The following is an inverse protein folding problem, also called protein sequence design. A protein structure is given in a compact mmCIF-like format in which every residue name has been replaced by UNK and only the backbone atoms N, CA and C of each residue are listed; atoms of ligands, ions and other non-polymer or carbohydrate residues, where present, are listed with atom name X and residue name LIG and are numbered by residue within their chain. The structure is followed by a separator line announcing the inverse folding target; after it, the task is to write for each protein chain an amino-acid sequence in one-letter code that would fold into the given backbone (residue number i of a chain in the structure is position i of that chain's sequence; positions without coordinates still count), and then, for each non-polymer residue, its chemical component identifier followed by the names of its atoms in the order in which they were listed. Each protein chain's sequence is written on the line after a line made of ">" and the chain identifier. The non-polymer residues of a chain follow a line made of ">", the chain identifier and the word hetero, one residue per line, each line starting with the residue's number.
data_IF_430416639567
#
_entry.id   IF_430416639567
#
_cell.length_a   1.000
_cell.length_b   1.000
_cell.length_c   1.000
_cell.angle_alpha   90.00
_cell.angle_beta   90.00
_cell.angle_gamma   90.00
#
_symmetry.space_group_name_H-M   'P 1'
#
loop_
_entity.id
_entity.type
_entity.pdbx_description
1 polymer ?
#
# COMPACT_ATOMS: atom_id res chain seq x y z
N UNK A 1 -38.74 -4.13 62.14
CA UNK A 1 -39.06 -3.02 61.36
C UNK A 1 -38.39 -1.68 61.25
N UNK A 2 -38.09 -1.14 59.54
CA UNK A 2 -37.77 -1.68 58.64
C UNK A 2 -36.13 -1.65 57.85
N UNK A 3 -35.45 -2.09 56.80
CA UNK A 3 -34.61 -1.86 55.70
C UNK A 3 -34.08 -1.32 55.19
N UNK A 4 -32.69 -1.94 54.63
CA UNK A 4 -32.32 -1.07 53.20
C UNK A 4 -32.98 -0.90 52.34
N UNK A 5 -32.39 -0.40 51.21
CA UNK A 5 -31.74 1.06 50.64
C UNK A 5 -32.80 2.12 49.79
N UNK A 6 -32.34 2.99 49.80
CA UNK A 6 -32.64 3.89 48.61
C UNK A 6 -32.00 3.93 47.03
N UNK A 7 -32.72 3.67 46.22
CA UNK A 7 -32.45 3.02 44.92
C UNK A 7 -33.28 4.26 44.23
N UNK A 8 -32.20 5.29 43.22
CA UNK A 8 -32.99 6.01 42.91
C UNK A 8 -33.72 5.37 41.71
N UNK A 9 -35.23 5.59 41.35
CA UNK A 9 -35.92 5.55 40.10
C UNK A 9 -35.79 6.06 39.18
N UNK A 10 -35.71 5.15 38.24
CA UNK A 10 -35.23 5.78 36.95
C UNK A 10 -37.07 5.36 36.57
N UNK A 11 -37.06 6.84 35.88
CA UNK A 11 -38.78 7.51 34.69
C UNK A 11 -38.31 6.65 33.73
N UNK A 12 -38.93 5.29 33.10
CA UNK A 12 -39.83 5.10 32.41
C UNK A 12 -40.82 5.78 31.84
N UNK A 13 -40.41 6.42 30.68
CA UNK A 13 -41.31 7.77 30.07
C UNK A 13 -41.44 6.83 28.93
N UNK A 14 -42.58 6.34 28.89
CA UNK A 14 -43.28 5.48 27.46
C UNK A 14 -44.00 6.18 26.75
N UNK A 15 -43.62 6.24 25.51
CA UNK A 15 -44.50 6.40 24.02
C UNK A 15 -45.23 7.73 24.05
N UNK A 16 -44.78 8.32 23.52
CA UNK A 16 -45.98 9.08 21.94
C UNK A 16 -45.54 8.24 20.64
N UNK A 17 -47.01 8.50 20.04
CA UNK A 17 -47.07 8.10 18.65
C UNK A 17 -47.55 9.58 18.28
N UNK A 18 -46.38 9.80 17.08
CA UNK A 18 -47.31 9.87 15.96
C UNK A 18 -46.32 10.41 14.54
N UNK A 19 -45.70 9.66 13.72
CA UNK A 19 -45.52 10.12 12.25
C UNK A 19 -45.81 10.65 11.23
N UNK A 20 -45.63 11.67 10.71
CA UNK A 20 -46.72 12.22 9.57
C UNK A 20 -46.48 11.73 8.36
N UNK A 21 -47.14 11.04 7.32
CA UNK A 21 -46.87 10.36 6.19
C UNK A 21 -46.03 11.51 5.28
N UNK A 22 -45.11 11.16 4.95
CA UNK A 22 -44.12 12.10 3.53
C UNK A 22 -45.02 11.56 1.98
N UNK A 23 -45.16 12.99 1.03
CA UNK A 23 -45.94 12.83 -0.21
C UNK A 23 -44.36 12.65 -0.88
N UNK A 24 -44.86 12.14 -1.84
CA UNK A 24 -43.44 12.10 -3.12
C UNK A 24 -42.40 11.43 -3.39
N UNK A 25 -42.25 9.91 -3.83
CA UNK A 25 -41.34 9.60 -4.63
C UNK A 25 -41.85 8.18 -5.44
N UNK A 26 -41.88 8.32 -6.64
CA UNK A 26 -42.74 7.62 -7.47
C UNK A 26 -41.61 6.55 -7.62
N UNK A 27 -42.16 5.43 -7.33
CA UNK A 27 -41.47 4.21 -7.59
C UNK A 27 -40.54 3.66 -9.13
N UNK A 28 -39.69 3.71 -8.77
CA UNK A 28 -38.53 3.08 -10.55
C UNK A 28 -39.21 1.37 -10.46
N UNK A 29 -39.78 1.26 -11.15
CA UNK A 29 -40.32 -0.23 -11.62
C UNK A 29 -38.97 -0.99 -11.95
N UNK A 30 -38.52 -2.55 -11.29
CA UNK A 30 -37.19 -3.03 -11.09
C UNK A 30 -36.65 -3.97 -12.33
N UNK A 31 -35.90 -3.78 -12.95
CA UNK A 31 -35.20 -4.52 -13.97
C UNK A 31 -35.01 -5.96 -13.20
N UNK A 32 -35.31 -6.56 -14.07
CA UNK A 32 -35.38 -8.39 -14.65
C UNK A 32 -33.78 -8.26 -14.49
N UNK A 33 -33.28 -9.57 -13.25
CA UNK A 33 -32.04 -10.07 -13.32
C UNK A 33 -31.90 -11.13 -14.09
N UNK A 34 -31.22 -11.13 -15.18
CA UNK A 34 -30.47 -12.42 -15.65
C UNK A 34 -30.16 -13.22 -14.96
N UNK A 35 -30.53 -14.73 -15.20
CA UNK A 35 -30.90 -15.96 -14.33
C UNK A 35 -29.37 -16.64 -14.62
N UNK A 36 -28.85 -17.42 -14.08
CA UNK A 36 -27.61 -18.07 -14.10
C UNK A 36 -27.78 -18.97 -15.52
N UNK A 37 -26.30 -18.71 -16.56
CA UNK A 37 -26.71 -20.07 -17.63
C UNK A 37 -25.99 -21.27 -17.41
N UNK A 38 -26.80 -22.26 -17.57
CA UNK A 38 -25.92 -23.69 -17.40
C UNK A 38 -25.01 -23.97 -18.67
N UNK A 39 -23.78 -24.71 -17.98
CA UNK A 39 -23.23 -25.42 -18.10
C UNK A 39 -22.94 -26.47 -19.58
N UNK A 40 -21.56 -26.62 -20.15
CA UNK A 40 -21.27 -28.09 -20.48
C UNK A 40 -19.38 -28.42 -20.02
N UNK A 41 -19.51 -28.94 -18.85
CA UNK A 41 -18.02 -30.18 -19.11
C UNK A 41 -18.17 -31.61 -19.94
N UNK A 42 -17.62 -32.45 -19.71
CA UNK A 42 -16.17 -32.23 -19.91
C UNK A 42 -15.45 -32.79 -21.18
N UNK A 43 -14.65 -32.36 -21.66
CA UNK A 43 -13.90 -33.52 -22.71
C UNK A 43 -12.59 -34.12 -21.88
N UNK A 44 -12.70 -35.62 -21.21
CA UNK A 44 -11.20 -36.30 -20.95
C UNK A 44 -10.54 -36.61 -22.42
N UNK A 45 -9.50 -36.67 -21.91
CA UNK A 45 -8.00 -38.26 -22.72
C UNK A 45 -7.87 -37.39 -23.72
N UNK A 46 -6.19 -36.91 -23.19
CA UNK A 46 -5.51 -38.47 -24.28
C UNK A 46 -4.14 -37.91 -24.22
N UNK A 47 -3.62 -38.81 -22.94
CA UNK A 47 -2.41 -39.44 -23.09
C UNK A 47 -2.33 -41.12 -22.82
N UNK A 48 -1.82 -42.05 -23.54
CA UNK A 48 -0.57 -42.38 -23.12
C UNK A 48 0.83 -42.73 -24.45
N UNK A 49 1.73 -42.99 -23.33
CA UNK A 49 3.14 -43.77 -23.65
C UNK A 49 3.28 -44.77 -24.73
N UNK A 50 4.06 -45.23 -25.42
CA UNK A 50 5.69 -44.82 -24.67
C UNK A 50 6.49 -46.05 -26.21
N UNK A 51 7.81 -45.78 -26.25
CA UNK A 51 8.84 -46.53 -26.83
C UNK A 51 10.01 -45.95 -27.46
N UNK A 52 11.31 -45.76 -26.40
CA UNK A 52 12.39 -45.56 -27.23
C UNK A 52 12.67 -47.54 -28.04
N UNK A 53 13.49 -47.58 -28.65
CA UNK A 53 15.25 -47.24 -28.12
C UNK A 53 16.15 -46.75 -29.70
N UNK A 54 16.81 -46.03 -29.36
CA UNK A 54 18.40 -46.29 -30.43
C UNK A 54 19.62 -46.02 -30.11
N UNK A 55 20.54 -46.54 -29.51
CA UNK A 55 21.72 -46.97 -28.98
C UNK A 55 23.06 -46.27 -30.01
N UNK A 56 23.84 -45.72 -29.82
CA UNK A 56 24.78 -45.27 -30.58
C UNK A 56 25.88 -44.54 -29.74
N UNK A 57 27.41 -45.19 -30.17
CA UNK A 57 28.29 -45.29 -29.50
C UNK A 57 29.07 -44.02 -29.10
N UNK A 58 30.05 -44.13 -27.95
CA UNK A 58 30.58 -42.74 -27.38
C UNK A 58 31.92 -42.29 -28.09
N UNK A 59 31.96 -40.77 -28.32
CA UNK A 59 33.51 -40.45 -29.26
C UNK A 59 34.18 -40.03 -27.70
N UNK A 60 35.89 -40.05 -27.93
CA UNK A 60 36.28 -39.62 -27.01
C UNK A 60 36.55 -38.07 -26.62
N UNK A 61 37.21 -38.15 -25.43
CA UNK A 61 37.50 -36.74 -25.04
C UNK A 61 38.41 -36.00 -25.00
N UNK A 62 38.47 -35.05 -25.62
CA UNK A 62 40.07 -34.21 -25.36
C UNK A 62 40.05 -33.71 -23.97
N UNK A 63 41.98 -33.58 -23.97
CA UNK A 63 42.27 -33.45 -22.51
C UNK A 63 41.78 -32.19 -21.62
N UNK A 64 42.13 -32.00 -20.90
CA UNK A 64 41.94 -30.89 -19.46
C UNK A 64 42.77 -29.72 -19.89
N UNK A 65 42.44 -28.79 -20.70
CA UNK A 65 43.22 -27.49 -20.15
C UNK A 65 43.71 -26.69 -18.83
N UNK A 66 44.29 -27.02 -17.85
CA UNK A 66 44.92 -26.55 -17.05
C UNK A 66 44.43 -24.80 -16.85
N UNK A 67 42.94 -24.89 -16.45
CA UNK A 67 42.62 -23.39 -15.48
C UNK A 67 43.35 -22.79 -14.54
N UNK A 68 44.42 -22.02 -14.74
CA UNK A 68 44.79 -21.30 -13.81
C UNK A 68 43.50 -20.02 -13.17
N UNK A 69 43.28 -20.16 -12.43
CA UNK A 69 42.81 -19.24 -11.01
C UNK A 69 42.98 -17.82 -11.29
N UNK A 70 42.57 -16.95 -11.99
CA UNK A 70 43.10 -15.82 -12.39
C UNK A 70 41.76 -15.24 -11.47
N UNK A 71 41.84 -14.97 -10.11
CA UNK A 71 41.27 -14.37 -9.15
C UNK A 71 41.12 -12.78 -10.18
N UNK A 72 40.63 -12.44 -10.77
CA UNK A 72 39.55 -11.33 -10.94
C UNK A 72 39.33 -10.77 -9.43
N UNK A 73 39.40 -9.91 -8.94
CA UNK A 73 38.45 -9.03 -7.95
C UNK A 73 37.31 -8.71 -8.88
N UNK A 74 35.96 -9.45 -8.08
CA UNK A 74 34.73 -8.82 -8.20
C UNK A 74 34.53 -8.03 -8.06
N UNK A 75 34.47 -7.31 -9.29
CA UNK A 75 33.78 -5.46 -8.89
C UNK A 75 32.45 -5.76 -8.82
N UNK A 76 32.57 -5.39 -7.05
CA UNK A 76 31.20 -4.96 -7.01
C UNK A 76 30.65 -4.02 -7.87
N UNK A 77 28.94 -4.65 -8.18
CA UNK A 77 28.45 -3.89 -8.50
C UNK A 77 28.30 -2.45 -7.61
N UNK A 78 29.10 -1.26 -7.86
CA UNK A 78 28.56 -0.11 -7.57
C UNK A 78 27.62 0.18 -8.32
N UNK A 79 25.92 -0.48 -7.09
CA UNK A 79 24.67 0.36 -7.74
C UNK A 79 24.74 1.56 -8.00
N UNK A 80 24.73 2.45 -8.82
CA UNK A 80 24.77 3.60 -9.48
C UNK A 80 22.86 3.21 -8.93
N UNK A 81 22.60 4.37 -7.88
CA UNK A 81 21.16 4.45 -6.97
C UNK A 81 20.54 5.48 -8.17
N UNK A 82 19.82 4.58 -8.83
CA UNK A 82 18.84 5.37 -9.82
C UNK A 82 17.87 6.53 -8.91
N UNK A 83 17.99 7.87 -9.18
CA UNK A 83 17.20 8.45 -8.36
C UNK A 83 15.78 8.49 -9.05
N UNK A 84 14.90 8.09 -7.85
CA UNK A 84 13.40 7.88 -8.10
C UNK A 84 12.66 8.39 -8.92
N UNK A 85 11.80 8.43 -9.73
CA UNK A 85 11.03 8.66 -10.51
C UNK A 85 10.11 9.57 -9.59
N UNK A 86 9.43 10.98 -9.72
CA UNK A 86 8.67 11.84 -8.90
C UNK A 86 7.58 11.66 -9.69
N UNK A 87 6.44 11.53 -9.03
CA UNK A 87 5.58 12.11 -9.78
C UNK A 87 4.38 12.67 -8.57
N UNK A 88 3.98 14.12 -9.12
CA UNK A 88 3.14 14.79 -8.22
C UNK A 88 1.34 15.00 -8.25
N UNK A 89 0.72 14.27 -7.53
CA UNK A 89 -0.91 14.63 -7.40
C UNK A 89 -1.10 15.96 -6.93
N UNK A 90 -1.72 17.10 -7.61
CA UNK A 90 -2.20 18.58 -6.88
C UNK A 90 -3.14 17.76 -5.95
N UNK A 91 -3.58 18.15 -5.05
CA UNK A 91 -4.05 18.64 -3.70
C UNK A 91 -4.08 19.54 -3.23
N UNK A 92 -5.11 20.13 -2.47
CA UNK A 92 -5.33 20.98 -0.92
C UNK A 92 -4.91 19.92 -0.21
N UNK A 93 -4.26 20.96 1.31
CA UNK A 93 -3.67 19.95 2.59
C UNK A 93 -5.07 18.99 2.84
N UNK A 94 -6.48 19.96 2.89
CA UNK A 94 -7.40 18.64 3.51
C UNK A 94 -7.69 17.47 2.14
N UNK A 95 -7.00 17.74 1.64
CA UNK A 95 -7.63 16.87 0.53
C UNK A 95 -6.34 15.83 0.35
N UNK A 96 -4.92 15.77 0.39
CA UNK A 96 -3.94 15.31 0.49
C UNK A 96 -3.96 13.72 0.59
N UNK A 97 -4.56 13.45 1.67
CA UNK A 97 -4.76 12.76 2.23
C UNK A 97 -5.56 11.41 1.28
N UNK A 98 -6.96 11.76 1.10
CA UNK A 98 -7.01 10.98 0.45
C UNK A 98 -7.16 11.20 -1.35
N UNK A 99 -6.07 12.05 -1.59
CA UNK A 99 -5.38 11.99 -2.93
C UNK A 99 -3.98 10.55 -2.72
N UNK A 100 -3.33 10.66 -1.71
CA UNK A 100 -2.81 9.65 -1.52
C UNK A 100 -3.14 8.04 -1.31
N UNK A 101 -4.36 7.92 -0.56
CA UNK A 101 -5.47 6.87 -0.37
C UNK A 101 -5.55 6.56 -1.81
N UNK A 102 -6.37 7.31 -2.76
CA UNK A 102 -6.43 7.05 -4.28
C UNK A 102 -5.39 6.64 -5.29
N UNK A 103 -4.12 6.95 -4.48
CA UNK A 103 -2.93 6.73 -5.33
C UNK A 103 -2.39 5.42 -4.93
N UNK A 104 -2.18 5.04 -3.66
CA UNK A 104 -2.51 3.85 -3.04
C UNK A 104 -3.12 2.46 -3.60
N UNK A 105 -4.53 3.13 -4.26
CA UNK A 105 -5.40 2.20 -4.75
C UNK A 105 -5.04 1.93 -6.23
N UNK A 106 -4.92 2.97 -6.76
CA UNK A 106 -4.16 2.71 -8.45
C UNK A 106 -3.02 1.99 -8.72
N UNK A 107 -2.13 1.99 -7.35
CA UNK A 107 -0.60 1.40 -7.27
C UNK A 107 -0.98 0.26 -7.03
N UNK A 108 -1.93 -0.55 -6.05
CA UNK A 108 -2.51 -2.04 -5.71
C UNK A 108 -3.19 -2.40 -7.17
N UNK A 109 -3.94 -1.68 -7.67
CA UNK A 109 -4.93 -2.17 -8.49
C UNK A 109 -3.75 -2.46 -10.14
N UNK A 110 -2.47 -1.65 -9.98
CA UNK A 110 -1.81 -1.95 -11.31
C UNK A 110 -0.64 -3.25 -10.77
N UNK A 111 -0.66 -3.63 -10.07
CA UNK A 111 -0.35 -4.64 -9.51
C UNK A 111 0.84 -4.84 -8.59
N UNK A 112 1.30 -3.52 -8.04
CA UNK A 112 2.35 -3.54 -6.71
C UNK A 112 1.95 -4.21 -5.83
N UNK A 113 3.10 -5.13 -5.27
CA UNK A 113 2.38 -5.86 -4.10
C UNK A 113 2.20 -4.63 -2.81
N UNK A 114 1.59 -4.71 -1.96
CA UNK A 114 1.00 -4.17 -0.68
C UNK A 114 2.59 -3.83 -0.19
N UNK A 115 2.97 -4.46 0.58
CA UNK A 115 4.62 -4.70 1.00
C UNK A 115 5.49 -3.43 0.57
N UNK A 116 5.59 -3.15 -0.62
CA UNK A 116 6.28 -2.39 -1.52
C UNK A 116 6.01 -0.57 -1.37
N UNK A 117 4.45 -0.70 -0.57
CA UNK A 117 4.21 0.89 -0.50
C UNK A 117 4.74 1.58 0.80
N UNK A 118 5.12 2.25 0.78
CA UNK A 118 5.07 3.28 2.38
C UNK A 118 4.33 4.65 2.25
N UNK A 119 3.48 4.90 2.75
CA UNK A 119 2.58 5.97 3.14
C UNK A 119 2.91 6.80 3.70
N UNK A 120 3.42 8.49 3.87
CA UNK A 120 4.00 9.02 4.87
C UNK A 120 2.82 10.02 5.00
N UNK A 121 2.37 10.89 5.87
CA UNK A 121 1.57 12.35 6.63
C UNK A 121 2.12 13.08 6.59
N UNK A 122 2.38 14.23 6.61
CA UNK A 122 3.00 15.25 7.14
C UNK A 122 2.41 16.59 8.36
N UNK A 123 0.65 16.37 8.23
CA UNK A 123 0.14 16.61 9.12
C UNK A 123 -0.37 15.61 10.20
N UNK A 124 -2.02 15.79 10.21
CA UNK A 124 -2.87 14.64 10.94
C UNK A 124 -2.25 12.87 10.34
N UNK A 125 -1.68 12.17 11.37
CA UNK A 125 -1.34 10.93 11.02
C UNK A 125 -2.31 10.22 10.58
N UNK A 126 -2.62 9.09 9.38
CA UNK A 126 -3.56 8.36 8.75
C UNK A 126 -4.65 7.57 10.00
N UNK A 127 -6.32 7.78 9.67
CA UNK A 127 -6.58 7.01 10.36
C UNK A 127 -6.72 5.05 11.00
N UNK A 128 -5.85 4.45 10.35
CA UNK A 128 -5.60 2.77 10.26
C UNK A 128 -4.41 3.24 11.31
N UNK A 129 -3.39 3.90 10.91
CA UNK A 129 -1.86 3.85 11.10
C UNK A 129 -2.22 4.34 12.88
N UNK A 130 -3.49 5.60 13.32
CA UNK A 130 -3.58 5.95 14.74
C UNK A 130 -4.26 4.62 15.60
N UNK A 131 -5.07 3.69 14.67
CA UNK A 131 -5.87 2.53 15.30
C UNK A 131 -4.97 1.80 15.74
N UNK A 132 -3.79 0.91 14.65
CA UNK A 132 -3.24 0.04 15.03
C UNK A 132 -2.02 0.24 16.11
N UNK A 133 -1.82 1.73 15.96
CA UNK A 133 -0.87 2.41 17.01
C UNK A 133 -1.56 2.11 18.67
N UNK A 134 -2.49 1.82 19.00
CA UNK A 134 -3.31 1.70 20.00
C UNK A 134 -3.03 0.50 20.33
N UNK A 135 -2.83 -0.28 19.34
CA UNK A 135 -2.62 -1.84 20.30
C UNK A 135 -0.85 -2.23 20.36
N UNK A 136 -0.45 -0.77 19.78
CA UNK A 136 1.21 -1.18 20.71
C UNK A 136 2.35 -1.06 19.83
N UNK A 137 2.41 -0.09 19.82
CA UNK A 137 3.94 0.83 18.65
C UNK A 137 4.84 -0.22 18.54
N UNK A 138 5.63 -0.96 19.47
CA UNK A 138 6.51 -2.40 18.60
C UNK A 138 5.92 -3.35 17.72
N UNK A 139 4.97 -3.74 17.90
CA UNK A 139 3.79 -4.39 17.30
C UNK A 139 3.18 -4.15 15.71
N UNK A 140 3.03 -2.44 15.86
CA UNK A 140 3.04 -2.03 14.55
C UNK A 140 4.33 -1.80 13.37
N UNK A 141 5.55 -1.43 14.36
CA UNK A 141 6.54 -1.30 13.48
C UNK A 141 7.16 -2.85 13.06
N UNK A 142 6.77 -3.77 13.69
CA UNK A 142 7.73 -5.02 13.36
C UNK A 142 6.81 -5.86 11.93
N UNK A 143 5.53 -5.18 12.08
CA UNK A 143 4.45 -5.03 10.67
C UNK A 143 5.60 -4.45 9.47
N UNK A 144 6.07 -3.35 10.01
CA UNK A 144 7.01 -2.33 8.65
C UNK A 144 8.06 -3.37 8.57
N UNK A 145 8.87 -4.34 9.13
CA UNK A 145 10.04 -4.71 9.30
C UNK A 145 9.79 -6.07 8.69
N UNK A 146 8.36 -6.61 8.45
CA UNK A 146 7.73 -7.80 7.91
C UNK A 146 7.41 -7.48 6.55
N UNK A 147 7.29 -6.42 6.10
CA UNK A 147 6.56 -5.51 5.24
C UNK A 147 5.66 -6.50 4.32
N UNK A 148 4.55 -7.11 4.76
CA UNK A 148 3.63 -7.62 4.52
C UNK A 148 2.46 -6.93 3.81
N UNK A 149 2.57 -5.74 3.81
CA UNK A 149 1.45 -4.82 3.91
C UNK A 149 1.38 -3.34 3.27
N UNK A 150 0.69 -2.60 2.89
CA UNK A 150 0.88 -1.02 2.86
C UNK A 150 1.25 -0.89 4.29
N UNK A 151 2.20 0.00 4.73
CA UNK A 151 2.93 0.77 5.57
C UNK A 151 2.43 2.59 5.98
N UNK A 152 1.84 2.88 6.85
CA UNK A 152 1.75 4.04 7.14
C UNK A 152 2.26 5.01 8.22
N UNK A 153 3.34 5.95 7.70
CA UNK A 153 3.96 6.71 8.81
C UNK A 153 3.55 8.13 8.89
N UNK A 154 3.79 9.25 10.02
CA UNK A 154 3.92 9.75 10.19
C UNK A 154 5.19 10.58 10.04
N UNK A 155 5.39 11.80 9.77
CA UNK A 155 6.58 13.24 9.47
C UNK A 155 8.06 12.80 10.29
N UNK A 156 7.35 12.65 11.73
CA UNK A 156 8.33 12.06 12.90
C UNK A 156 9.22 10.94 12.37
N UNK A 157 8.71 9.83 11.80
CA UNK A 157 8.99 8.48 12.25
C UNK A 157 9.70 8.44 10.50
N UNK A 158 9.91 9.48 9.90
CA UNK A 158 10.11 9.16 7.92
C UNK A 158 11.73 8.75 8.25
N UNK A 159 12.31 9.16 9.46
CA UNK A 159 13.62 8.66 9.58
C UNK A 159 14.10 6.96 9.70
N UNK A 160 13.04 6.52 10.66
CA UNK A 160 12.91 5.54 11.36
C UNK A 160 12.47 4.24 9.81
N UNK A 161 11.78 5.12 8.93
CA UNK A 161 11.14 4.06 7.98
C UNK A 161 12.09 3.55 7.06
N UNK A 162 12.17 2.33 6.33
CA UNK A 162 12.67 1.72 5.70
C UNK A 162 12.12 1.86 4.17
N UNK A 163 13.53 2.03 3.02
CA UNK A 163 13.21 2.39 1.94
C UNK A 163 12.28 1.44 1.72
N UNK A 164 11.20 1.64 0.65
CA UNK A 164 10.47 0.67 -0.49
C UNK A 164 10.23 1.13 -2.08
N UNK A 165 9.98 0.09 -2.79
CA UNK A 165 10.07 0.41 -4.13
C UNK A 165 8.98 1.83 -4.20
N UNK A 166 7.82 2.03 -3.59
CA UNK A 166 7.05 3.00 -3.53
C UNK A 166 7.02 3.67 -2.55
N UNK A 167 7.26 5.26 -2.25
CA UNK A 167 6.74 6.24 -1.29
C UNK A 167 5.65 7.00 -1.70
N UNK A 168 4.51 7.30 -1.10
CA UNK A 168 3.52 8.33 -1.14
C UNK A 168 3.53 9.35 -0.14
N UNK A 169 3.82 10.55 -0.44
CA UNK A 169 3.61 11.92 0.82
C UNK A 169 2.36 12.22 0.68
N UNK A 170 1.63 12.27 1.30
CA UNK A 170 0.72 13.27 1.67
C UNK A 170 1.17 14.60 2.45
N UNK A 171 0.56 15.73 1.60
CA UNK A 171 1.23 17.11 2.37
C UNK A 171 -0.04 17.81 3.19
N UNK A 172 -0.56 16.77 3.70
CA UNK A 172 -1.44 16.94 4.57
C UNK A 172 -1.90 17.80 6.06
N UNK A 173 -0.54 18.73 5.67
CA UNK A 173 0.08 19.92 7.13
C UNK A 173 0.47 21.05 6.45
N UNK A 174 -0.08 22.30 7.28
CA UNK A 174 0.90 23.54 6.86
C UNK A 174 2.13 23.86 6.70
N UNK A 175 2.61 23.05 7.63
CA UNK A 175 4.29 23.56 7.71
C UNK A 175 5.06 23.18 7.39
N UNK A 176 5.73 24.13 6.47
CA UNK A 176 6.34 24.09 5.00
C UNK A 176 8.02 23.49 6.08
N UNK A 177 8.15 23.73 6.98
CA UNK A 177 9.39 23.07 7.84
C UNK A 177 9.42 21.57 8.04
N UNK A 178 8.58 20.91 8.03
CA UNK A 178 8.21 19.74 7.94
C UNK A 178 8.34 19.26 6.92
N UNK A 179 7.38 19.60 5.36
CA UNK A 179 7.97 19.61 4.54
C UNK A 179 9.17 19.70 3.76
N UNK A 180 9.88 20.57 4.07
CA UNK A 180 11.23 20.09 3.37
C UNK A 180 12.53 19.59 4.48
N UNK A 181 11.61 18.69 5.49
CA UNK A 181 12.44 18.27 6.11
C UNK A 181 11.94 16.36 5.42
N UNK A 182 11.12 16.14 5.31
CA UNK A 182 10.25 14.77 5.04
C UNK A 182 10.47 14.92 3.14
N UNK A 183 10.13 15.73 2.57
CA UNK A 183 10.32 15.43 1.38
C UNK A 183 11.74 14.66 0.52
N UNK A 184 13.10 15.25 1.15
CA UNK A 184 14.30 14.82 0.49
C UNK A 184 14.46 13.78 1.15
N UNK A 185 14.15 13.65 2.51
CA UNK A 185 14.40 11.98 3.44
C UNK A 185 12.94 10.66 2.40
N UNK A 186 11.96 11.27 2.30
CA UNK A 186 11.32 10.63 1.21
C UNK A 186 11.62 10.47 0.16
N UNK A 187 12.48 10.90 -0.67
CA UNK A 187 12.73 10.64 -1.96
C UNK A 187 13.99 9.65 -1.70
N UNK A 188 15.05 9.70 -0.74
CA UNK A 188 15.95 9.00 -0.48
C UNK A 188 15.01 7.49 -0.12
N UNK A 189 13.88 7.51 0.48
CA UNK A 189 13.28 6.00 0.92
C UNK A 189 12.22 5.56 -0.66
N UNK A 190 12.62 6.25 -1.46
CA UNK A 190 11.87 5.42 -2.82
C UNK A 190 12.72 4.71 -3.53
N UNK A 191 12.83 4.14 -3.78
CA UNK A 191 13.87 3.01 -4.27
C UNK A 191 13.18 3.14 -5.66
N UNK A 192 12.40 3.21 -6.31
CA UNK A 192 12.03 3.48 -7.84
C UNK A 192 10.69 4.51 -8.01
N UNK A 193 9.99 4.74 -7.12
CA UNK A 193 8.65 5.55 -7.21
C UNK A 193 8.57 6.95 -6.09
N UNK A 194 8.40 7.49 -5.97
CA UNK A 194 7.98 8.52 -5.04
C UNK A 194 6.84 9.69 -5.71
N UNK A 195 5.86 9.23 -5.14
CA UNK A 195 4.53 10.09 -5.44
C UNK A 195 4.02 11.50 -4.38
N UNK A 196 3.81 12.18 -4.82
CA UNK A 196 3.75 13.41 -3.47
C UNK A 196 2.43 13.87 -4.01
N UNK A 197 1.76 14.07 -3.09
CA UNK A 197 -0.02 14.41 -2.85
C UNK A 197 0.22 15.85 -2.24
N UNK A 198 0.12 16.92 -3.37
CA UNK A 198 -0.50 18.32 -2.33
C UNK A 198 0.04 19.21 -3.15
N UNK A 199 0.38 20.90 -2.73
CA UNK A 199 0.35 22.01 -3.28
C UNK A 199 1.59 21.86 -4.01
N UNK A 200 2.06 21.67 -5.46
CA UNK A 200 3.05 21.75 -6.49
C UNK A 200 4.46 22.90 -5.93
N UNK A 201 3.73 23.99 -5.32
CA UNK A 201 4.74 25.10 -5.26
C UNK A 201 5.05 24.57 -4.02
N UNK A 202 4.94 24.66 -3.06
CA UNK A 202 5.78 23.65 -1.71
C UNK A 202 6.55 22.63 -2.48
N UNK A 203 6.41 21.48 -3.18
CA UNK A 203 7.09 20.06 -3.77
C UNK A 203 7.75 21.17 -4.49
N UNK A 204 7.85 21.43 -4.97
CA UNK A 204 8.97 22.66 -6.06
C UNK A 204 9.85 23.02 -5.62
N UNK A 205 9.13 23.91 -4.61
CA UNK A 205 10.17 24.65 -3.80
C UNK A 205 11.25 23.73 -2.69
N UNK A 206 11.17 22.37 -2.72
CA UNK A 206 11.65 21.73 -1.73
C UNK A 206 12.54 21.06 -3.26
N UNK A 207 11.84 20.52 -3.77
CA UNK A 207 12.57 19.46 -4.65
C UNK A 207 13.25 20.29 -5.93
N UNK A 208 12.47 21.07 -6.57
CA UNK A 208 13.02 21.78 -7.75
C UNK A 208 14.09 22.29 -7.49
N UNK A 209 15.00 22.83 -6.06
CA UNK A 209 15.95 23.91 -6.32
C UNK A 209 17.54 22.95 -6.72
N UNK A 210 17.37 21.53 -6.81
CA UNK A 210 18.63 21.02 -7.02
C UNK A 210 18.47 20.95 -8.73
N UNK A 211 17.80 21.41 -9.64
CA UNK A 211 17.92 20.92 -11.62
C UNK A 211 18.90 22.18 -11.76
#
# INVERSE_FOLDING_TARGET
>A
MPLTPEEPQIHESAQGPRATPATGRTASTPRPVPGPRPVPGPRSAATPRPGHPGRGPARPAPPERSQVPAERPAAVPQETRSVPQIQLIPASVDGALDAAEEAVDLLLDSGRAPGDILVLTTGEQHPWATHELSFGAKSYWDQHDTGGDVFFADASAVDRAKARPVVVVALNGDDDSVVERVLPTARERAVALLVVCGDPQRVNSVLGAGV
#
